data_IF_117925145447
#
_entry.id   IF_117925145447
#
_cell.length_a   1.000
_cell.length_b   1.000
_cell.length_c   1.000
_cell.angle_alpha   90.00
_cell.angle_beta   90.00
_cell.angle_gamma   90.00
#
_symmetry.space_group_name_H-M   'P 1'
#
loop_
_entity.id
_entity.type
_entity.pdbx_description
1 polymer ?
#
# COMPACT_ATOMS: atom_id res chain seq x y z
N UNK A 1 0.13 10.75 -15.28
CA UNK A 1 -0.61 11.93 -16.44
C UNK A 1 -1.95 11.37 -15.99
N UNK A 2 -3.17 12.09 -16.12
CA UNK A 2 -4.63 11.97 -15.21
C UNK A 2 -5.16 12.41 -16.46
N UNK A 3 -6.19 11.36 -16.57
CA UNK A 3 -7.09 11.39 -17.44
C UNK A 3 -8.90 11.39 -16.86
N UNK A 4 -9.65 12.21 -17.57
CA UNK A 4 -11.06 11.45 -16.90
C UNK A 4 -11.79 10.26 -17.66
N UNK A 5 -11.67 10.32 -18.99
CA UNK A 5 -12.35 9.27 -18.90
C UNK A 5 -11.64 8.01 -19.51
N UNK A 6 -11.94 6.84 -19.14
CA UNK A 6 -11.47 5.43 -19.88
C UNK A 6 -11.20 5.34 -21.48
N UNK A 7 -11.75 5.95 -22.42
CA UNK A 7 -11.91 6.12 -23.37
C UNK A 7 -10.41 6.42 -24.16
N UNK A 8 -10.07 7.66 -23.35
CA UNK A 8 -9.27 8.75 -23.30
C UNK A 8 -7.73 7.73 -23.24
N UNK A 9 -7.57 6.62 -23.09
CA UNK A 9 -6.47 5.66 -22.22
C UNK A 9 -6.01 5.12 -23.68
N UNK A 10 -6.92 4.55 -25.02
CA UNK A 10 -6.53 4.02 -26.31
C UNK A 10 -5.75 4.92 -27.06
N UNK A 11 -6.59 6.68 -26.50
CA UNK A 11 -5.80 7.73 -27.59
C UNK A 11 -4.20 8.32 -26.96
N UNK A 12 -4.05 7.82 -25.86
CA UNK A 12 -3.00 8.07 -25.47
C UNK A 12 -1.66 6.76 -25.84
N UNK A 13 -2.06 5.99 -25.17
CA UNK A 13 -1.00 4.72 -25.57
C UNK A 13 -1.06 4.60 -27.64
N UNK A 14 -2.46 5.15 -28.17
CA UNK A 14 -1.38 5.52 -30.09
C UNK A 14 -0.79 6.73 -29.82
N UNK A 15 -0.60 7.37 -29.55
CA UNK A 15 0.04 8.80 -29.17
C UNK A 15 1.79 8.69 -29.05
N UNK A 16 1.68 7.55 -28.25
CA UNK A 16 3.25 6.91 -27.73
C UNK A 16 4.16 6.62 -28.81
N UNK A 17 4.76 7.40 -29.61
CA UNK A 17 5.65 6.84 -30.58
C UNK A 17 6.80 5.36 -29.76
N UNK A 18 7.04 5.38 -28.82
CA UNK A 18 8.18 4.89 -28.05
C UNK A 18 7.63 3.79 -27.23
N UNK A 19 8.38 2.52 -26.92
CA UNK A 19 8.21 1.68 -25.66
C UNK A 19 7.14 2.69 -24.31
N UNK A 20 6.44 1.99 -24.15
CA UNK A 20 5.57 2.67 -22.81
C UNK A 20 6.79 3.05 -21.76
N UNK A 21 7.12 4.03 -21.42
CA UNK A 21 7.98 5.16 -20.15
C UNK A 21 7.05 4.47 -19.24
N UNK A 22 7.59 4.38 -17.83
CA UNK A 22 7.08 4.13 -16.58
C UNK A 22 6.05 5.12 -16.38
N UNK A 23 4.85 5.54 -16.95
CA UNK A 23 3.76 6.43 -17.09
C UNK A 23 2.86 6.18 -16.45
N UNK A 24 2.48 6.64 -14.96
CA UNK A 24 1.38 6.59 -14.92
C UNK A 24 0.41 6.92 -15.07
N UNK A 25 -0.66 6.19 -15.48
CA UNK A 25 -2.37 7.11 -16.18
C UNK A 25 -3.05 6.78 -14.93
N UNK A 26 -3.38 7.60 -14.20
CA UNK A 26 -4.92 7.69 -13.81
C UNK A 26 -5.91 8.42 -13.82
N UNK A 27 -7.11 7.26 -14.59
CA UNK A 27 -8.29 7.56 -14.88
C UNK A 27 -9.22 7.77 -13.56
N UNK A 28 -9.50 9.41 -13.51
CA UNK A 28 -10.27 9.22 -12.69
C UNK A 28 -11.83 8.87 -12.80
N UNK A 29 -12.73 8.37 -13.79
CA UNK A 29 -13.69 7.52 -13.52
C UNK A 29 -13.69 6.38 -13.58
N UNK A 30 -12.70 5.53 -13.91
CA UNK A 30 -12.37 4.25 -13.81
C UNK A 30 -12.04 4.39 -12.29
N UNK A 31 -11.12 5.02 -11.31
CA UNK A 31 -11.08 4.91 -10.08
C UNK A 31 -12.25 5.14 -9.31
N UNK A 32 -12.79 6.46 -9.40
CA UNK A 32 -14.62 6.33 -9.07
C UNK A 32 -15.30 5.56 -8.99
N UNK A 33 -15.78 5.11 -10.18
CA UNK A 33 -16.44 3.77 -10.18
C UNK A 33 -16.41 2.88 -9.57
N UNK A 34 -15.05 2.19 -9.22
CA UNK A 34 -14.49 1.09 -9.00
C UNK A 34 -14.47 1.47 -6.90
N UNK A 35 -14.18 2.22 -6.77
CA UNK A 35 -14.35 2.28 -5.24
C UNK A 35 -15.81 2.61 -4.96
N UNK A 36 -16.76 3.20 -5.77
CA UNK A 36 -18.61 3.31 -5.52
C UNK A 36 -18.85 1.76 -5.16
N UNK A 37 -18.64 1.25 -6.30
CA UNK A 37 -18.93 -0.59 -6.79
C UNK A 37 -18.22 -1.43 -5.24
N UNK A 38 -16.56 -0.79 -4.66
CA UNK A 38 -16.67 -1.61 -3.35
C UNK A 38 -17.35 -1.40 -2.45
N UNK A 39 -17.81 0.04 -2.28
CA UNK A 39 -18.54 0.76 -1.03
C UNK A 39 -19.54 0.27 -0.77
N UNK A 40 -20.54 -0.30 -1.80
CA UNK A 40 -21.44 -1.26 -1.90
C UNK A 40 -21.70 -2.42 -1.13
N UNK A 41 -20.47 -3.17 -0.88
CA UNK A 41 -19.83 -3.92 -0.11
C UNK A 41 -19.52 -3.90 1.22
N UNK A 42 -18.85 -2.77 1.50
CA UNK A 42 -18.73 -2.28 2.67
C UNK A 42 -18.48 -1.14 2.67
N UNK A 43 -19.57 0.14 2.95
CA UNK A 43 -20.13 1.02 3.58
C UNK A 43 -18.44 1.96 4.28
N UNK A 44 -18.41 2.84 4.35
CA UNK A 44 -17.21 3.45 4.99
C UNK A 44 -16.04 3.48 4.12
N UNK A 45 -16.09 2.04 3.23
CA UNK A 45 -14.88 2.00 2.81
C UNK A 45 -13.79 3.16 1.60
N UNK A 46 -14.74 3.99 0.85
CA UNK A 46 -14.78 5.09 0.21
C UNK A 46 -13.42 6.23 1.19
N UNK A 47 -14.13 6.41 2.68
CA UNK A 47 -13.68 7.57 3.66
C UNK A 47 -12.18 6.70 4.08
N UNK A 48 -12.43 5.61 4.23
CA UNK A 48 -11.08 4.62 5.14
C UNK A 48 -9.94 4.96 3.72
N UNK A 49 -10.29 4.87 2.49
CA UNK A 49 -9.48 4.43 1.61
C UNK A 49 -8.67 5.99 1.41
N UNK A 50 -9.99 6.94 0.99
CA UNK A 50 -9.37 8.07 0.82
C UNK A 50 -8.25 8.93 1.86
N UNK A 51 -8.47 8.68 3.31
CA UNK A 51 -7.61 8.91 4.42
C UNK A 51 -6.40 8.27 4.37
N UNK A 52 -6.09 7.11 3.88
CA UNK A 52 -5.11 5.97 3.98
C UNK A 52 -4.27 6.69 2.72
N UNK A 53 -4.50 7.38 1.72
CA UNK A 53 -3.38 8.20 0.48
C UNK A 53 -3.73 9.37 0.70
N UNK A 54 -4.40 9.93 1.97
CA UNK A 54 -3.93 11.97 1.86
C UNK A 54 -3.35 11.74 3.20
N UNK A 55 -2.36 12.50 3.11
CA UNK A 55 -1.60 13.03 4.07
C UNK A 55 -2.27 13.84 5.37
N UNK A 56 -2.52 13.43 6.21
CA UNK A 56 -3.21 14.36 7.05
C UNK A 56 -2.36 14.86 8.17
N UNK A 57 -2.12 16.22 8.63
CA UNK A 57 -0.98 16.67 9.60
C UNK A 57 -2.21 16.52 11.11
N UNK A 58 -1.48 16.58 12.32
CA UNK A 58 -2.32 16.71 13.53
C UNK A 58 -3.42 17.42 13.14
N UNK A 59 -4.58 16.60 13.75
CA UNK A 59 -6.07 17.28 13.87
C UNK A 59 -5.91 17.74 15.24
N UNK A 60 -6.40 18.93 15.29
CA UNK A 60 -7.10 19.70 16.47
C UNK A 60 -8.17 18.93 17.29
N UNK A 61 -7.98 18.04 17.82
CA UNK A 61 -9.18 17.00 18.44
C UNK A 61 -10.24 18.31 19.16
N UNK A 62 -9.68 18.97 19.31
CA UNK A 62 -10.30 19.61 21.00
C UNK A 62 -11.34 20.93 19.85
N UNK A 63 -11.24 20.98 18.64
CA UNK A 63 -12.53 21.08 17.81
C UNK A 63 -13.72 20.44 17.88
N UNK A 64 -13.94 19.70 17.46
CA UNK A 64 -15.44 18.65 17.91
C UNK A 64 -15.26 17.86 19.28
N UNK A 65 -16.05 18.22 20.13
CA UNK A 65 -16.59 17.57 21.46
C UNK A 65 -16.77 16.45 21.01
N UNK A 66 -16.30 14.74 21.38
CA UNK A 66 -16.73 13.71 20.92
C UNK A 66 -16.06 12.77 20.82
N UNK A 67 -16.35 11.10 21.27
CA UNK A 67 -15.23 10.25 21.79
C UNK A 67 -15.14 9.74 20.01
N UNK A 68 -16.41 9.46 19.21
CA UNK A 68 -16.23 9.14 18.19
C UNK A 68 -15.05 10.00 17.08
N UNK A 69 -14.90 11.24 17.40
CA UNK A 69 -14.18 12.20 16.26
C UNK A 69 -12.76 12.02 16.83
N UNK A 70 -12.33 11.84 18.31
CA UNK A 70 -10.85 11.27 18.60
C UNK A 70 -10.66 10.08 17.83
N UNK A 71 -11.79 9.00 17.81
CA UNK A 71 -11.21 7.62 17.13
C UNK A 71 -11.27 8.08 15.79
N UNK A 72 -12.27 8.40 14.82
CA UNK A 72 -11.72 9.19 13.29
C UNK A 72 -10.24 10.07 13.27
N UNK A 73 -10.41 10.73 13.98
CA UNK A 73 -8.70 11.36 14.18
C UNK A 73 -7.18 10.55 14.06
N UNK A 74 -7.65 9.64 15.69
CA UNK A 74 -6.55 8.61 15.64
C UNK A 74 -6.12 7.70 14.34
N UNK A 75 -7.59 7.51 13.44
CA UNK A 75 -7.43 6.22 11.95
C UNK A 75 -6.79 7.54 10.82
N UNK A 76 -7.42 8.83 10.96
CA UNK A 76 -6.57 9.51 10.24
C UNK A 76 -5.04 10.07 9.96
N UNK A 77 -4.58 10.01 10.74
CA UNK A 77 -3.02 9.65 10.94
C UNK A 77 -2.05 8.58 10.43
N UNK A 78 -2.94 7.64 10.16
CA UNK A 78 -2.66 6.34 9.25
C UNK A 78 -2.58 6.54 7.62
N UNK A 79 -1.55 6.29 7.21
CA UNK A 79 -0.87 6.34 5.80
C UNK A 79 -0.80 4.58 5.26
N UNK A 80 -0.85 4.53 3.75
CA UNK A 80 0.21 3.21 2.97
C UNK A 80 1.37 3.04 2.96
N UNK A 81 2.29 3.22 3.39
CA UNK A 81 3.68 2.86 2.81
C UNK A 81 4.08 1.76 1.91
N UNK A 82 4.82 1.65 1.11
CA UNK A 82 5.53 0.62 0.16
C UNK A 82 7.16 0.28 1.10
N UNK A 83 7.58 -0.49 1.30
CA UNK A 83 8.47 -0.70 2.06
C UNK A 83 9.46 -2.25 1.43
N UNK A 84 10.62 -2.21 1.04
CA UNK A 84 11.19 -2.97 0.07
C UNK A 84 11.86 -3.77 1.52
N UNK A 85 11.90 -4.78 1.32
CA UNK A 85 12.44 -6.05 2.36
C UNK A 85 13.60 -6.44 1.91
N UNK A 86 14.81 -6.90 2.37
CA UNK A 86 16.15 -7.44 2.15
C UNK A 86 15.97 -9.21 2.79
N UNK A 87 16.95 -10.24 2.14
CA UNK A 87 17.26 -11.62 2.47
C UNK A 87 17.76 -11.08 4.14
N UNK A 88 18.86 -9.78 4.26
CA UNK A 88 19.38 -9.10 5.33
C UNK A 88 18.65 -9.16 6.26
N UNK A 89 17.53 -8.37 6.27
CA UNK A 89 16.93 -7.87 7.21
C UNK A 89 16.11 -9.26 8.24
N UNK A 90 16.25 -10.44 7.15
CA UNK A 90 15.29 -11.40 7.80
C UNK A 90 15.92 -12.96 7.94
N UNK A 91 15.82 -12.98 9.27
CA UNK A 91 16.82 -14.75 9.09
C UNK A 91 16.12 -15.82 8.84
N UNK A 92 16.16 -15.99 7.46
CA UNK A 92 15.98 -17.36 7.04
C UNK A 92 14.44 -17.48 6.14
N UNK A 93 14.05 -18.86 6.71
CA UNK A 93 12.48 -18.85 5.59
C UNK A 93 10.82 -18.13 6.56
N UNK A 94 11.27 -17.35 6.03
CA UNK A 94 9.88 -16.68 6.47
C UNK A 94 8.51 -16.39 5.76
N UNK A 95 7.74 -16.29 6.09
CA UNK A 95 6.20 -16.17 5.64
C UNK A 95 5.51 -14.92 5.80
N UNK A 96 5.18 -14.56 4.75
CA UNK A 96 3.85 -13.38 4.72
C UNK A 96 3.11 -13.21 5.99
N UNK A 97 2.81 -14.45 6.52
CA UNK A 97 2.00 -14.18 7.69
C UNK A 97 3.12 -14.10 9.02
N UNK A 98 4.07 -14.91 9.13
CA UNK A 98 5.08 -13.86 10.34
C UNK A 98 5.12 -12.56 10.43
N UNK A 99 5.74 -12.15 9.27
CA UNK A 99 5.77 -10.69 9.10
C UNK A 99 4.71 -9.76 9.77
N UNK A 100 3.46 -10.33 9.02
CA UNK A 100 2.16 -9.81 9.34
C UNK A 100 1.85 -9.23 11.15
N UNK A 101 2.06 -10.45 11.46
CA UNK A 101 2.34 -11.21 13.13
C UNK A 101 3.05 -9.62 14.40
N UNK A 102 4.31 -10.21 13.39
CA UNK A 102 5.21 -9.15 13.87
C UNK A 102 4.90 -7.78 14.28
N UNK A 103 4.79 -7.05 12.59
CA UNK A 103 4.19 -6.02 12.55
C UNK A 103 2.95 -5.92 13.27
N UNK A 104 1.70 -6.05 13.67
CA UNK A 104 0.94 -5.67 14.08
C UNK A 104 1.39 -5.85 15.98
N UNK A 105 1.69 -6.42 16.65
CA UNK A 105 2.17 -7.20 17.99
C UNK A 105 3.01 -5.97 18.07
N UNK A 106 4.42 -5.87 17.95
CA UNK A 106 5.22 -4.98 18.04
C UNK A 106 5.05 -3.21 18.05
N UNK A 107 4.38 -2.90 16.63
CA UNK A 107 4.70 -2.12 15.90
C UNK A 107 3.16 -1.33 15.73
N UNK A 108 2.15 -2.29 16.40
CA UNK A 108 0.51 -1.72 15.71
C UNK A 108 0.25 -1.67 14.19
N UNK A 109 1.39 -2.01 13.33
CA UNK A 109 0.98 -1.54 11.97
C UNK A 109 0.55 -3.21 11.27
N UNK A 110 0.06 -2.53 10.27
CA UNK A 110 -0.83 -3.64 9.03
C UNK A 110 -0.38 -4.27 8.12
N UNK A 111 0.25 -5.14 7.88
CA UNK A 111 0.90 -5.68 6.28
C UNK A 111 -0.16 -6.17 5.55
N UNK A 112 -0.89 -5.42 4.25
CA UNK A 112 -1.57 -5.81 3.70
C UNK A 112 -1.74 -6.49 2.67
N UNK A 113 -0.65 -6.52 2.01
CA UNK A 113 -0.27 -6.72 0.58
C UNK A 113 1.68 -6.81 0.07
N UNK A 114 1.32 -7.73 -0.66
CA UNK A 114 3.13 -8.25 -0.95
C UNK A 114 3.43 -7.89 -2.41
N UNK A 115 4.13 -7.10 -3.47
CA UNK A 115 4.89 -6.92 -4.34
C UNK A 115 6.07 -7.80 -4.52
N UNK A 116 5.82 -8.67 -5.83
CA UNK A 116 6.87 -9.45 -6.47
C UNK A 116 7.57 -9.22 -7.39
N UNK A 117 8.18 -8.15 -7.56
CA UNK A 117 8.74 -7.59 -8.80
C UNK A 117 10.32 -8.39 -9.26
N UNK A 118 10.23 -8.64 -10.45
CA UNK A 118 11.70 -9.76 -11.13
C UNK A 118 12.60 -8.56 -11.36
N UNK A 119 14.12 -9.46 -10.70
CA UNK A 119 15.02 -8.77 -11.20
C UNK A 119 15.26 -8.09 -12.43
N UNK A 120 15.31 -9.28 -13.07
CA UNK A 120 15.28 -9.49 -14.94
C UNK A 120 14.40 -9.15 -15.40
N UNK A 121 13.21 -8.49 -15.34
CA UNK A 121 12.12 -8.38 -16.15
C UNK A 121 11.46 -6.89 -15.34
N UNK A 122 12.30 -5.72 -14.66
CA UNK A 122 11.63 -4.50 -14.11
C UNK A 122 10.29 -3.77 -14.33
N UNK A 123 9.88 -3.86 -15.48
CA UNK A 123 8.38 -3.49 -16.05
C UNK A 123 7.23 -4.48 -15.60
N UNK A 124 7.93 -6.18 -14.57
CA UNK A 124 6.97 -6.60 -14.31
C UNK A 124 6.25 -6.81 -12.91
N UNK A 125 5.47 -6.83 -12.14
CA UNK A 125 5.61 -7.11 -10.79
C UNK A 125 4.33 -7.28 -10.53
N UNK A 126 4.31 -8.46 -9.59
CA UNK A 126 2.87 -8.61 -9.23
C UNK A 126 2.39 -8.87 -7.67
N UNK A 127 1.36 -8.08 -7.57
CA UNK A 127 0.98 -7.22 -6.10
C UNK A 127 0.16 -8.70 -5.91
N UNK A 128 0.51 -8.97 -4.51
CA UNK A 128 -1.00 -9.77 -3.60
C UNK A 128 -1.30 -9.13 -2.77
N UNK A 129 -2.59 -9.56 -2.56
CA UNK A 129 -3.52 -9.12 -1.37
C UNK A 129 -3.62 -10.00 -0.58
N UNK A 130 -2.62 -9.78 1.08
CA UNK A 130 -2.83 -11.21 2.26
C UNK A 130 -2.70 -12.29 1.71
N UNK A 131 -1.43 -12.55 1.37
CA UNK A 131 -1.09 -14.02 0.31
C UNK A 131 -0.36 -14.47 1.94
N UNK A 132 -1.12 -14.70 2.92
CA UNK A 132 -0.51 -15.22 4.32
C UNK A 132 0.22 -16.56 3.96
N UNK A 133 0.16 -17.67 3.34
CA UNK A 133 0.76 -18.84 2.82
C UNK A 133 2.39 -18.44 2.31
N UNK A 134 2.41 -17.54 1.77
CA UNK A 134 3.68 -17.05 1.15
C UNK A 134 5.05 -17.01 1.67
N UNK A 135 5.58 -18.02 1.63
CA UNK A 135 7.31 -17.82 1.85
C UNK A 135 8.11 -17.45 0.99
N UNK A 136 9.27 -16.73 1.52
CA UNK A 136 10.69 -15.51 0.69
C UNK A 136 11.65 -16.70 0.22
N UNK A 137 11.88 -16.48 -0.84
CA UNK A 137 13.02 -17.46 -1.12
C UNK A 137 13.32 -16.78 -2.66
N UNK A 138 14.33 -17.66 -3.45
CA UNK A 138 14.85 -16.58 -4.51
C UNK A 138 15.14 -15.33 -4.64
N UNK A 139 15.33 -14.93 -3.52
CA UNK A 139 15.93 -13.60 -3.36
C UNK A 139 16.67 -12.99 -4.18
N UNK A 140 17.67 -13.42 -5.05
CA UNK A 140 18.23 -13.22 -6.25
C UNK A 140 17.81 -12.82 -7.29
N UNK A 141 16.47 -13.47 -7.63
CA UNK A 141 15.60 -13.15 -8.82
C UNK A 141 14.79 -12.18 -8.47
N UNK A 142 14.22 -12.12 -7.32
CA UNK A 142 13.39 -11.29 -6.75
C UNK A 142 13.09 -10.25 -6.44
N UNK A 143 12.46 -9.01 -6.20
CA UNK A 143 12.88 -7.61 -4.86
C UNK A 143 11.29 -8.20 -4.87
N UNK A 144 11.31 -7.87 -3.12
CA UNK A 144 9.84 -7.66 -2.68
C UNK A 144 9.50 -6.54 -2.13
N UNK A 145 8.31 -5.92 -1.80
CA UNK A 145 7.97 -4.90 -0.98
C UNK A 145 6.86 -5.27 -0.58
N UNK A 146 6.91 -4.81 0.83
CA UNK A 146 5.43 -4.44 1.74
C UNK A 146 4.81 -3.58 1.35
N UNK A 147 3.07 -3.40 1.39
CA UNK A 147 2.62 -2.65 1.54
C UNK A 147 1.75 -2.85 3.55
N UNK A 148 2.48 -1.63 3.49
CA UNK A 148 1.97 -1.64 4.88
C UNK A 148 1.07 -0.62 5.39
N UNK A 149 0.24 -0.15 6.74
CA UNK A 149 -1.06 0.86 7.52
C UNK A 149 0.02 1.09 8.13
N UNK A 150 0.48 1.90 8.47
CA UNK A 150 1.10 2.37 10.25
C UNK A 150 0.98 4.06 10.11
N UNK A 151 1.01 4.94 11.34
CA UNK A 151 0.92 6.29 11.55
C UNK A 151 2.32 6.95 10.75
N UNK A 152 3.36 6.16 10.81
CA UNK A 152 4.44 7.20 10.95
C UNK A 152 5.59 5.88 9.39
N UNK A 153 6.43 6.76 8.98
CA UNK A 153 7.19 6.24 8.22
C UNK A 153 8.52 5.43 8.73
N UNK A 154 9.00 5.88 9.85
CA UNK A 154 9.97 5.52 10.98
C UNK A 154 9.49 4.22 11.12
N UNK A 155 8.29 3.55 11.52
CA UNK A 155 7.59 2.71 11.95
C UNK A 155 7.60 1.24 10.51
N UNK A 156 7.37 1.90 9.48
CA UNK A 156 7.38 1.28 8.32
C UNK A 156 9.13 0.70 8.06
N UNK A 157 10.23 2.08 8.40
CA UNK A 157 11.32 1.17 7.93
C UNK A 157 12.02 0.69 9.44
N UNK A 158 11.17 0.39 10.81
CA UNK A 158 11.47 -0.63 11.56
C UNK A 158 10.94 -1.82 11.13
N UNK A 159 10.20 -1.91 10.16
CA UNK A 159 9.37 -3.38 10.20
C UNK A 159 10.47 -4.09 9.01
N UNK A 160 10.86 -3.08 7.92
CA UNK A 160 11.39 -3.18 6.73
C UNK A 160 12.44 -4.28 7.55
N UNK A 161 13.70 -4.02 8.75
CA UNK A 161 15.06 -3.87 9.42
C UNK A 161 14.75 -5.11 10.42
N UNK A 162 13.58 -5.56 10.78
CA UNK A 162 12.99 -6.23 11.81
C UNK A 162 14.15 -6.23 12.57
N UNK A 163 14.63 -4.94 13.32
CA UNK A 163 15.07 -4.76 14.71
C UNK A 163 14.15 -5.47 15.55
N UNK A 164 14.35 -6.58 15.78
CA UNK A 164 13.44 -7.34 16.95
C UNK A 164 14.21 -6.49 18.47
N UNK A 165 13.60 -5.57 19.40
CA UNK A 165 13.54 -5.21 20.51
C UNK A 165 13.36 -6.39 21.72
#
# INVERSE_FOLDING_TARGET
MQLIKPESKDLYYKSLNLSPLQDQLIIVEEIKMNLLAKSCFAPGLIAMISNLIASAGEVDTDIIEGDWFCEYAEGLGHEIYRMQISQEDYDGNISFKKISEVAYQEYSAIVFALEIQSKMLTSKSIIRLNPNGFIFKDWHLFNYFLYIICEDGEVAEDIQKLEMQ
#
